data_IF_786991291237
#
_entry.id   IF_786991291237
#
_cell.length_a   1.000
_cell.length_b   1.000
_cell.length_c   1.000
_cell.angle_alpha   90.00
_cell.angle_beta   90.00
_cell.angle_gamma   90.00
#
_symmetry.space_group_name_H-M   'P 1'
#
loop_
_entity.id
_entity.type
_entity.pdbx_description
1 polymer ?
#
# COMPACT_ATOMS: atom_id res chain seq x y z
N UNK A 1 12.69 -15.33 -22.22
CA UNK A 1 11.63 -15.83 -23.10
C UNK A 1 11.38 -15.71 -24.82
N UNK A 2 11.49 -14.73 -24.98
CA UNK A 2 11.97 -14.15 -26.46
C UNK A 2 12.66 -14.82 -27.16
N UNK A 3 13.48 -14.73 -26.39
CA UNK A 3 15.55 -14.98 -27.42
C UNK A 3 15.66 -16.60 -27.78
N UNK A 4 14.94 -17.87 -26.72
CA UNK A 4 15.16 -18.95 -27.39
C UNK A 4 14.67 -19.43 -28.94
N UNK A 5 13.99 -19.32 -29.48
CA UNK A 5 13.55 -18.90 -30.97
C UNK A 5 14.44 -18.63 -32.18
N UNK A 6 15.36 -17.57 -31.39
CA UNK A 6 16.32 -16.78 -32.48
C UNK A 6 17.68 -18.09 -32.65
N UNK A 7 17.79 -18.78 -31.09
CA UNK A 7 19.07 -20.01 -30.98
C UNK A 7 18.33 -21.45 -31.37
N UNK A 8 16.99 -21.70 -32.24
CA UNK A 8 16.57 -22.99 -32.49
C UNK A 8 16.02 -23.54 -31.68
N UNK A 9 16.01 -23.05 -30.56
CA UNK A 9 16.00 -23.44 -29.45
C UNK A 9 14.45 -24.11 -28.77
N UNK A 10 13.55 -23.84 -29.91
CA UNK A 10 12.20 -23.35 -30.00
C UNK A 10 11.77 -22.88 -30.91
N UNK A 11 10.58 -22.90 -31.31
CA UNK A 11 10.13 -21.82 -32.52
C UNK A 11 8.60 -21.23 -32.26
N UNK A 12 8.26 -20.35 -32.85
CA UNK A 12 6.43 -19.59 -32.84
C UNK A 12 6.16 -20.48 -33.83
N UNK A 13 4.66 -21.02 -33.29
CA UNK A 13 3.87 -21.34 -34.32
C UNK A 13 2.27 -21.11 -33.50
N UNK A 14 1.11 -21.20 -34.54
CA UNK A 14 0.04 -20.74 -34.19
C UNK A 14 -0.83 -21.62 -32.77
N UNK A 15 -0.72 -20.32 -31.93
CA UNK A 15 -1.55 -21.59 -30.46
C UNK A 15 -2.61 -21.81 -30.52
N UNK A 16 -3.38 -22.72 -29.68
CA UNK A 16 -4.75 -23.24 -30.13
C UNK A 16 -5.56 -23.46 -31.08
N UNK A 17 -6.71 -22.57 -30.96
CA UNK A 17 -6.96 -22.20 -32.09
C UNK A 17 -6.70 -21.37 -33.75
N UNK A 18 -5.47 -21.04 -33.24
CA UNK A 18 -4.50 -20.25 -34.33
C UNK A 18 -5.36 -18.70 -34.67
N UNK A 19 -5.76 -18.31 -34.02
CA UNK A 19 -5.72 -16.64 -33.78
C UNK A 19 -4.98 -15.92 -33.20
N UNK A 20 -3.60 -16.75 -32.90
CA UNK A 20 -2.52 -15.85 -32.34
C UNK A 20 -1.48 -16.84 -32.48
N UNK A 21 0.25 -16.00 -32.45
CA UNK A 21 1.40 -17.10 -32.30
C UNK A 21 1.59 -17.17 -30.75
N UNK A 22 1.97 -18.16 -31.09
CA UNK A 22 3.31 -18.37 -29.20
C UNK A 22 3.89 -19.83 -29.47
N UNK A 23 4.65 -19.68 -27.96
CA UNK A 23 5.52 -20.93 -28.64
C UNK A 23 5.17 -22.37 -28.79
N UNK A 24 5.72 -23.09 -29.22
CA UNK A 24 6.00 -24.87 -29.56
C UNK A 24 5.58 -25.37 -27.94
N UNK A 25 4.81 -25.29 -27.99
CA UNK A 25 4.40 -26.72 -26.65
C UNK A 25 4.44 -27.68 -27.27
N UNK A 26 4.59 -28.03 -28.40
CA UNK A 26 3.96 -29.07 -28.76
C UNK A 26 5.89 -30.32 -29.24
N UNK A 27 6.70 -29.37 -29.68
CA UNK A 27 7.96 -29.96 -29.88
C UNK A 27 8.28 -30.19 -28.77
N UNK A 28 9.04 -32.03 -29.14
CA UNK A 28 9.50 -33.30 -27.70
C UNK A 28 10.57 -32.91 -27.72
N UNK A 29 11.25 -31.74 -28.74
CA UNK A 29 13.02 -31.99 -28.08
C UNK A 29 13.63 -31.86 -26.73
N UNK A 30 14.56 -32.06 -26.50
CA UNK A 30 14.99 -32.10 -25.24
C UNK A 30 15.77 -30.37 -25.08
N UNK A 31 15.77 -29.72 -26.47
CA UNK A 31 16.10 -28.81 -26.09
C UNK A 31 14.63 -27.72 -25.52
N UNK A 32 13.76 -28.09 -26.49
CA UNK A 32 12.82 -27.07 -25.82
C UNK A 32 12.03 -27.50 -24.49
N UNK A 33 12.50 -29.04 -24.12
CA UNK A 33 11.72 -28.74 -22.73
C UNK A 33 12.51 -28.60 -21.47
N UNK A 34 13.67 -28.72 -21.51
CA UNK A 34 14.97 -27.83 -20.68
C UNK A 34 14.28 -26.15 -20.83
N UNK A 35 14.67 -25.96 -22.01
CA UNK A 35 14.40 -24.26 -21.90
C UNK A 35 12.56 -24.25 -21.55
N UNK A 36 11.35 -24.57 -21.84
CA UNK A 36 10.15 -24.75 -20.49
C UNK A 36 10.91 -24.88 -19.30
N UNK A 37 10.92 -25.38 -18.69
CA UNK A 37 11.27 -25.67 -17.35
C UNK A 37 12.34 -24.42 -16.44
N UNK A 38 13.36 -24.39 -17.67
CA UNK A 38 14.16 -23.11 -16.97
C UNK A 38 12.99 -21.57 -17.01
N UNK A 39 12.10 -21.54 -17.91
CA UNK A 39 11.23 -20.73 -18.30
C UNK A 39 10.09 -20.54 -17.08
N UNK A 40 10.00 -21.62 -16.57
CA UNK A 40 9.10 -21.59 -15.27
C UNK A 40 9.84 -21.51 -13.91
N UNK A 41 11.33 -22.07 -13.77
CA UNK A 41 11.93 -21.57 -12.77
C UNK A 41 12.04 -20.27 -12.51
N UNK A 42 12.58 -19.69 -13.60
CA UNK A 42 13.35 -18.38 -13.43
C UNK A 42 12.03 -17.13 -13.94
N UNK A 43 10.76 -17.62 -14.71
CA UNK A 43 10.03 -16.77 -15.18
C UNK A 43 8.84 -16.66 -14.30
N UNK A 44 8.36 -17.68 -13.60
CA UNK A 44 7.04 -18.36 -13.36
C UNK A 44 7.50 -18.10 -11.56
N UNK A 45 8.34 -18.89 -11.34
CA UNK A 45 8.37 -19.70 -9.73
C UNK A 45 8.90 -19.06 -8.81
N UNK A 46 10.11 -17.81 -9.36
CA UNK A 46 11.25 -17.32 -8.59
C UNK A 46 10.67 -16.20 -8.41
N UNK A 47 9.86 -15.48 -9.53
CA UNK A 47 9.59 -14.20 -9.39
C UNK A 47 8.37 -13.89 -8.72
N UNK A 48 7.39 -15.26 -8.33
CA UNK A 48 6.17 -15.72 -7.44
C UNK A 48 6.69 -15.78 -5.83
N UNK A 49 7.72 -16.73 -5.92
CA UNK A 49 8.45 -16.69 -4.29
C UNK A 49 8.85 -15.38 -3.99
N UNK A 50 9.41 -14.19 -4.82
CA UNK A 50 9.62 -13.19 -4.16
C UNK A 50 8.69 -12.29 -3.90
N UNK A 51 8.07 -12.25 -4.89
CA UNK A 51 6.58 -11.46 -4.95
C UNK A 51 5.94 -11.87 -3.16
N UNK A 52 5.44 -12.89 -3.00
CA UNK A 52 5.14 -13.23 -2.05
C UNK A 52 5.87 -12.73 -0.37
N UNK A 53 7.24 -13.28 -0.66
CA UNK A 53 8.24 -12.76 0.46
C UNK A 53 7.78 -11.25 1.11
N UNK A 54 8.17 -10.82 -0.24
CA UNK A 54 8.46 -8.96 0.10
C UNK A 54 6.84 -8.91 0.42
N UNK A 55 6.05 -9.34 -0.20
CA UNK A 55 4.34 -8.58 0.42
C UNK A 55 3.89 -9.13 1.64
N UNK A 56 4.44 -10.40 2.14
CA UNK A 56 4.11 -10.85 3.50
C UNK A 56 5.33 -10.20 4.36
N UNK A 57 6.18 -9.80 3.85
CA UNK A 57 7.13 -8.65 4.92
C UNK A 57 6.70 -7.21 4.96
N UNK A 58 6.46 -7.14 4.30
CA UNK A 58 6.24 -5.53 3.71
C UNK A 58 4.48 -5.49 4.79
N UNK A 59 3.46 -6.34 4.09
CA UNK A 59 2.50 -6.50 5.12
C UNK A 59 2.36 -6.47 6.91
N UNK A 60 3.87 -7.26 7.26
CA UNK A 60 4.03 -7.38 8.41
C UNK A 60 4.18 -6.53 8.99
N UNK A 61 5.62 -5.89 8.30
CA UNK A 61 5.70 -4.49 9.00
C UNK A 61 5.11 -3.32 9.24
N UNK A 62 3.96 -2.96 8.27
CA UNK A 62 2.97 -2.09 7.95
C UNK A 62 1.96 -2.48 9.24
N UNK A 63 1.44 -3.43 9.38
CA UNK A 63 0.86 -3.37 10.34
C UNK A 63 1.32 -3.52 11.84
N UNK A 64 2.42 -3.99 12.20
CA UNK A 64 3.37 -3.65 13.44
C UNK A 64 3.53 -2.15 13.25
N UNK A 65 4.17 -1.53 12.75
CA UNK A 65 4.37 0.14 12.51
C UNK A 65 2.71 0.79 12.74
N UNK A 66 1.84 0.68 12.31
CA UNK A 66 0.36 1.00 12.36
C UNK A 66 -0.08 0.65 13.81
N UNK A 67 0.16 -0.71 14.56
CA UNK A 67 -0.31 -0.75 15.79
C UNK A 67 0.46 -0.17 17.05
N UNK A 68 2.23 0.01 16.52
CA UNK A 68 3.26 0.69 17.52
C UNK A 68 2.19 2.40 17.12
N UNK A 69 2.27 2.98 15.85
CA UNK A 69 1.99 4.85 16.29
C UNK A 69 0.19 4.61 16.86
N UNK A 70 -0.62 4.27 16.53
CA UNK A 70 -1.55 3.89 17.06
C UNK A 70 -1.55 3.59 18.51
N UNK A 71 -1.27 3.10 19.30
CA UNK A 71 -1.14 2.89 20.79
C UNK A 71 -0.61 4.43 20.97
N UNK A 72 0.83 5.16 20.65
CA UNK A 72 1.24 6.01 21.00
C UNK A 72 0.15 7.18 21.03
N UNK A 73 -0.60 7.01 19.77
CA UNK A 73 -1.32 7.99 19.92
C UNK A 73 -2.60 8.47 20.70
N UNK A 74 -2.86 6.82 20.98
CA UNK A 74 -4.06 6.68 22.33
C UNK A 74 -3.31 6.97 24.05
N UNK A 75 -2.16 6.68 24.18
CA UNK A 75 -1.19 6.94 25.32
C UNK A 75 -1.21 8.30 25.61
N UNK A 76 -0.80 9.44 24.30
CA UNK A 76 -0.36 10.92 24.39
C UNK A 76 -2.18 11.25 24.63
N UNK A 77 -3.39 11.17 23.85
CA UNK A 77 -4.95 11.21 24.11
C UNK A 77 -5.26 11.14 25.49
N UNK A 78 -5.03 9.82 26.40
CA UNK A 78 -5.47 9.35 27.50
C UNK A 78 -4.51 10.29 28.76
N UNK A 79 -3.56 10.78 28.30
CA UNK A 79 -2.33 11.46 28.98
C UNK A 79 -3.25 13.28 29.06
N UNK A 80 -2.70 13.52 27.97
CA UNK A 80 -3.91 14.72 27.67
C UNK A 80 -5.40 15.24 28.51
N UNK A 81 -6.02 14.32 28.56
CA UNK A 81 -7.34 13.91 29.19
C UNK A 81 -7.44 13.98 30.48
N UNK A 82 -6.24 13.24 31.23
CA UNK A 82 -5.82 13.01 32.27
C UNK A 82 -5.23 14.88 33.21
N UNK A 83 -4.34 15.21 32.30
CA UNK A 83 -3.91 16.92 32.48
C UNK A 83 -4.94 18.04 32.49
N UNK A 84 -6.30 17.56 31.10
CA UNK A 84 -7.25 18.81 31.78
C UNK A 84 -8.14 18.11 33.19
N UNK A 85 -8.39 16.84 33.08
CA UNK A 85 -8.83 16.66 34.47
C UNK A 85 -8.18 17.27 35.73
N UNK A 86 -7.19 17.17 36.07
CA UNK A 86 -6.46 18.02 36.99
C UNK A 86 -6.13 19.72 36.95
N UNK A 87 -7.19 20.08 36.08
CA UNK A 87 -6.73 21.61 35.40
C UNK A 87 -8.24 22.42 35.85
N UNK A 88 -9.27 21.53 35.95
CA UNK A 88 -10.92 21.95 36.00
C UNK A 88 -11.67 21.57 37.44
N UNK A 89 -10.28 21.40 38.80
CA UNK A 89 -10.85 21.23 40.13
C UNK A 89 -9.93 22.01 40.61
N UNK A 90 -10.21 23.46 40.84
CA UNK A 90 -9.77 24.26 41.56
C UNK A 90 -10.54 25.62 41.40
N UNK A 91 -12.24 25.61 42.12
CA UNK A 91 -13.29 26.57 42.37
C UNK A 91 -14.13 25.97 43.43
N UNK A 92 -13.58 25.79 44.80
CA UNK A 92 -14.70 25.66 45.95
C UNK A 92 -14.33 27.22 46.07
N UNK A 93 -16.09 27.38 45.56
CA UNK A 93 -16.91 28.26 46.42
C UNK A 93 -17.21 28.42 48.16
N UNK A 94 -16.57 28.86 48.91
CA UNK A 94 -16.17 28.90 50.19
C UNK A 94 -16.90 30.43 50.82
N UNK A 95 -18.45 30.31 51.22
CA UNK A 95 -18.52 32.06 51.71
C UNK A 95 -18.41 31.90 53.40
N UNK A 96 -17.86 32.56 53.76
CA UNK A 96 -18.07 33.18 55.23
C UNK A 96 -17.55 32.21 56.75
N UNK A 97 -16.48 32.87 56.89
CA UNK A 97 -16.42 33.49 58.32
C UNK A 97 -14.72 33.24 58.98
N UNK A 98 -14.18 34.63 59.27
CA UNK A 98 -12.99 34.64 60.17
C UNK A 98 -12.63 34.04 61.43
N UNK A 99 -11.59 34.37 61.93
CA UNK A 99 -10.39 34.77 61.71
C UNK A 99 -8.74 34.15 62.01
N UNK A 100 -7.29 34.61 61.81
CA UNK A 100 -6.51 34.47 62.80
C UNK A 100 -5.72 33.30 62.63
N UNK A 101 -4.64 32.84 61.45
CA UNK A 101 -3.01 33.60 61.92
C UNK A 101 -2.24 33.63 61.14
N UNK A 102 -1.42 34.94 61.43
CA UNK A 102 -0.65 35.54 60.33
C UNK A 102 0.63 34.88 60.00
N UNK A 103 0.99 34.92 58.37
CA UNK A 103 2.38 35.15 58.23
C UNK A 103 2.29 36.11 56.98
N UNK A 104 3.70 37.35 57.03
CA UNK A 104 4.07 38.12 56.40
C UNK A 104 5.18 37.33 55.59
N UNK A 105 5.74 37.99 54.06
CA UNK A 105 6.22 39.23 53.70
C UNK A 105 6.39 39.00 52.09
N UNK A 106 6.23 40.15 51.62
CA UNK A 106 6.80 40.69 50.60
C UNK A 106 7.75 40.23 49.62
N UNK A 107 7.21 40.48 48.24
CA UNK A 107 8.08 41.25 47.04
C UNK A 107 9.28 40.76 46.33
N UNK A 108 9.11 39.54 44.95
CA UNK A 108 9.77 40.12 44.19
C UNK A 108 8.79 40.02 42.66
N UNK A 109 8.98 40.68 41.64
CA UNK A 109 8.16 40.99 40.96
C UNK A 109 9.34 40.10 39.60
N UNK A 110 9.47 39.53 39.47
CA UNK A 110 10.72 39.22 38.31
C UNK A 110 10.69 37.55 38.01
N UNK A 111 9.01 37.08 37.87
CA UNK A 111 8.68 35.23 37.55
C UNK A 111 7.68 34.94 37.13
N UNK A 112 6.80 35.70 36.54
CA UNK A 112 5.41 35.39 35.87
C UNK A 112 5.50 35.44 34.53
N UNK A 113 6.30 36.31 33.44
CA UNK A 113 6.77 35.84 32.61
C UNK A 113 7.51 34.67 32.07
N UNK A 114 8.42 34.18 32.42
CA UNK A 114 9.29 32.82 31.88
C UNK A 114 8.39 31.74 32.66
N UNK A 115 7.42 32.01 33.42
CA UNK A 115 6.97 30.27 33.83
C UNK A 115 5.62 30.49 32.98
N UNK A 116 4.90 32.04 32.09
CA UNK A 116 4.12 32.20 31.04
C UNK A 116 4.49 31.78 29.31
N UNK A 117 5.91 31.51 29.43
CA UNK A 117 6.43 31.56 27.95
C UNK A 117 7.04 29.90 28.02
N UNK A 118 7.89 29.21 29.15
CA UNK A 118 7.80 27.73 29.44
C UNK A 118 6.49 27.47 29.35
N UNK A 119 5.24 27.60 29.61
CA UNK A 119 4.06 26.53 29.45
C UNK A 119 3.35 27.15 28.32
N UNK A 120 3.39 28.17 27.66
CA UNK A 120 3.30 28.33 26.15
C UNK A 120 4.28 27.07 25.24
N UNK A 121 5.37 27.16 25.67
CA UNK A 121 6.39 26.52 24.73
C UNK A 121 5.99 25.12 24.25
N UNK A 122 5.87 24.45 25.85
CA UNK A 122 5.84 23.41 26.19
C UNK A 122 4.41 23.14 25.61
N UNK A 123 3.78 23.52 25.48
CA UNK A 123 2.22 23.20 24.94
C UNK A 123 2.29 23.30 23.51
N UNK A 124 3.13 24.32 22.61
CA UNK A 124 3.52 24.35 21.05
C UNK A 124 4.50 22.80 20.77
N UNK A 125 5.32 22.79 21.78
CA UNK A 125 5.77 21.86 21.31
C UNK A 125 5.40 20.50 21.03
N UNK A 126 3.97 20.07 22.43
CA UNK A 126 3.03 18.80 22.52
C UNK A 126 2.27 19.04 21.34
N UNK A 127 1.48 20.01 20.87
CA UNK A 127 0.84 19.98 19.68
C UNK A 127 1.69 19.98 18.53
N UNK A 128 3.14 20.15 17.86
CA UNK A 128 4.48 19.97 16.82
C UNK A 128 3.85 18.32 17.01
N UNK A 129 4.34 17.66 18.29
CA UNK A 129 4.57 16.42 18.52
C UNK A 129 3.31 15.50 17.65
N UNK A 130 2.00 16.21 18.34
CA UNK A 130 0.54 15.37 17.60
C UNK A 130 0.61 15.23 16.48
N UNK A 131 1.07 16.91 15.97
CA UNK A 131 0.77 17.23 14.51
C UNK A 131 1.67 15.69 13.68
N UNK A 132 2.79 15.56 14.18
CA UNK A 132 3.61 14.82 13.29
C UNK A 132 3.12 13.30 13.44
N UNK A 133 2.92 13.15 14.63
CA UNK A 133 2.35 11.60 15.15
C UNK A 133 0.93 11.62 14.11
N UNK A 134 0.26 12.07 14.05
CA UNK A 134 -0.92 12.47 12.88
C UNK A 134 -0.55 12.06 11.50
N UNK A 135 0.31 12.94 11.28
CA UNK A 135 1.35 13.12 9.51
C UNK A 135 1.70 11.24 9.81
N UNK A 136 2.61 11.12 10.62
CA UNK A 136 2.96 9.83 10.28
C UNK A 136 1.76 8.69 10.59
N UNK A 137 1.20 8.29 11.19
CA UNK A 137 -0.36 7.82 10.78
C UNK A 137 -0.87 7.72 9.33
N UNK A 138 -1.17 8.97 8.81
CA UNK A 138 -1.58 9.12 7.91
C UNK A 138 -1.07 8.66 7.17
N UNK A 139 0.27 8.76 6.75
CA UNK A 139 1.36 7.98 5.95
C UNK A 139 1.65 6.16 5.69
N UNK A 140 1.17 5.70 7.31
CA UNK A 140 1.26 4.37 7.43
C UNK A 140 -0.06 3.76 6.89
N UNK A 141 -1.24 4.54 6.82
CA UNK A 141 -2.54 4.57 6.47
C UNK A 141 -2.41 4.34 5.06
N UNK A 142 -1.64 5.59 4.63
CA UNK A 142 -1.61 5.44 2.63
C UNK A 142 -1.04 4.02 2.41
N UNK A 143 0.21 4.13 2.83
CA UNK A 143 1.37 2.61 3.00
C UNK A 143 0.73 1.39 3.04
N UNK A 144 -0.16 1.21 4.37
CA UNK A 144 -1.03 0.04 4.12
C UNK A 144 -2.52 -0.19 2.90
N UNK A 145 -2.49 0.94 2.32
CA UNK A 145 -3.86 0.64 0.64
C UNK A 145 -2.75 0.19 -0.35
N UNK A 146 -1.08 1.08 -0.44
CA UNK A 146 -0.15 0.48 -0.93
C UNK A 146 0.09 -0.97 -0.91
N UNK A 147 0.28 -1.87 0.19
CA UNK A 147 0.53 -3.08 0.28
C UNK A 147 -0.67 -3.65 0.08
N UNK A 148 -1.75 -3.44 0.18
CA UNK A 148 -2.93 -4.19 -0.01
C UNK A 148 -3.23 -4.00 -1.88
N UNK A 149 -3.03 -3.03 -2.36
CA UNK A 149 -2.99 -3.36 -4.00
C UNK A 149 -1.89 -4.50 -4.55
N UNK A 150 -0.62 -4.35 -3.73
CA UNK A 150 0.23 -5.45 -4.17
C UNK A 150 -0.30 -6.82 -4.05
N UNK A 151 -0.75 -6.88 -3.17
CA UNK A 151 -1.65 -8.07 -2.54
C UNK A 151 -2.15 -8.52 -3.71
N UNK A 152 -3.38 -7.77 -4.25
CA UNK A 152 -4.10 -7.78 -5.30
C UNK A 152 -3.20 -7.91 -6.93
N UNK A 153 -2.20 -7.77 -6.97
CA UNK A 153 -1.30 -7.94 -7.91
C UNK A 153 -0.39 -9.19 -7.90
N UNK A 154 -0.62 -9.49 -7.01
CA UNK A 154 0.16 -11.22 -6.64
C UNK A 154 -1.46 -12.34 -6.97
N UNK A 155 -2.15 -11.47 -6.88
CA UNK A 155 -3.50 -12.38 -6.69
C UNK A 155 -3.80 -12.70 -8.38
N UNK A 156 -3.99 -11.64 -9.00
CA UNK A 156 -4.05 -10.64 -10.04
C UNK A 156 -2.67 -12.24 -11.35
N UNK A 157 -2.00 -12.46 -10.75
CA UNK A 157 -0.70 -12.78 -11.53
C UNK A 157 -1.22 -14.21 -10.98
N UNK A 158 -0.95 -14.71 -10.23
CA UNK A 158 -1.95 -16.42 -9.40
C UNK A 158 -2.63 -16.79 -10.99
N UNK A 159 -4.22 -15.81 -10.76
CA UNK A 159 -5.14 -16.03 -10.80
C UNK A 159 -5.48 -16.25 -12.91
N UNK A 160 -4.40 -15.18 -13.36
CA UNK A 160 -4.13 -14.73 -15.04
C UNK A 160 -2.95 -16.29 -15.24
N UNK A 161 -1.89 -16.04 -14.69
CA UNK A 161 -0.95 -17.34 -15.43
C UNK A 161 -1.27 -18.98 -14.52
N UNK A 162 -1.48 -18.97 -13.91
CA UNK A 162 -1.96 -20.43 -12.89
C UNK A 162 -2.16 -21.23 -14.09
N UNK A 163 -3.17 -20.89 -14.71
CA UNK A 163 -4.28 -22.15 -15.62
C UNK A 163 -3.51 -22.27 -16.89
N UNK A 164 -2.70 -21.34 -17.53
CA UNK A 164 -1.64 -21.59 -18.40
C UNK A 164 -0.41 -22.65 -17.81
N UNK A 165 0.09 -21.81 -16.83
CA UNK A 165 1.14 -22.69 -16.03
C UNK A 165 0.96 -23.89 -15.66
N UNK A 166 -0.07 -24.52 -15.33
CA UNK A 166 -0.82 -25.77 -15.51
C UNK A 166 -0.97 -26.50 -16.54
N UNK A 167 -1.62 -25.77 -17.71
CA UNK A 167 -1.91 -26.55 -18.69
C UNK A 167 -0.11 -27.22 -19.40
N UNK A 168 0.53 -25.80 -19.25
CA UNK A 168 2.00 -25.64 -19.87
C UNK A 168 2.51 -27.38 -19.70
N UNK A 169 2.70 -27.23 -17.95
CA UNK A 169 2.99 -28.36 -17.08
C UNK A 169 2.51 -29.82 -17.51
N UNK A 170 1.26 -29.73 -17.76
CA UNK A 170 0.97 -30.69 -18.14
C UNK A 170 0.85 -31.34 -19.44
N UNK A 171 1.18 -30.45 -20.10
CA UNK A 171 1.98 -31.09 -21.41
C UNK A 171 3.61 -31.46 -21.52
N UNK A 172 4.09 -30.55 -20.77
CA UNK A 172 5.62 -31.07 -20.59
C UNK A 172 5.72 -32.56 -19.91
N UNK A 173 4.93 -32.95 -18.71
CA UNK A 173 4.92 -34.65 -18.28
C UNK A 173 4.55 -35.43 -19.48
N UNK A 174 4.30 -35.09 -21.12
CA UNK A 174 3.56 -36.16 -21.47
C UNK A 174 2.13 -36.95 -20.97
N UNK A 175 1.45 -36.17 -20.76
CA UNK A 175 -0.34 -36.89 -20.46
C UNK A 175 -1.04 -36.61 -21.57
N UNK A 176 -1.05 -38.04 -22.14
CA UNK A 176 -1.32 -38.46 -23.68
C UNK A 176 -2.80 -37.58 -23.95
N UNK A 177 -3.51 -37.13 -22.86
CA UNK A 177 -5.27 -37.01 -22.59
C UNK A 177 -5.51 -35.49 -23.33
N UNK A 178 -4.04 -34.58 -23.66
CA UNK A 178 -4.71 -33.32 -24.17
C UNK A 178 -4.42 -32.49 -25.32
N UNK A 179 -4.19 -33.73 -26.59
CA UNK A 179 -3.29 -32.89 -27.57
C UNK A 179 -5.40 -32.41 -28.46
N UNK A 180 -6.08 -32.76 -27.93
CA UNK A 180 -7.26 -32.05 -28.34
C UNK A 180 -7.96 -30.66 -27.68
N UNK A 181 -7.09 -30.28 -26.66
CA UNK A 181 -7.77 -29.03 -25.67
C UNK A 181 -7.20 -27.69 -26.24
N UNK A 182 -7.18 -27.40 -27.40
CA UNK A 182 -6.44 -25.77 -28.34
C UNK A 182 -7.18 -25.10 -27.77
N UNK A 183 -8.81 -25.45 -27.57
CA UNK A 183 -9.88 -23.85 -26.72
C UNK A 183 -9.30 -24.17 -25.52
N UNK A 184 -8.79 -24.65 -24.82
CA UNK A 184 -8.86 -24.33 -23.13
C UNK A 184 -7.41 -23.43 -23.14
N UNK A 185 -6.27 -24.08 -23.59
CA UNK A 185 -5.28 -23.33 -23.87
C UNK A 185 -5.42 -22.07 -24.38
N UNK A 186 -6.10 -22.04 -25.13
CA UNK A 186 -6.57 -20.27 -25.78
C UNK A 186 -7.48 -19.59 -24.73
N UNK A 187 -8.03 -20.07 -24.25
CA UNK A 187 -8.93 -19.16 -22.96
C UNK A 187 -7.89 -18.84 -21.50
N UNK A 188 -7.10 -20.05 -21.69
CA UNK A 188 -5.56 -19.77 -20.19
C UNK A 188 -4.91 -18.31 -20.84
N UNK A 189 -4.33 -18.39 -22.40
CA UNK A 189 -3.75 -17.26 -22.72
C UNK A 189 -4.41 -16.00 -22.81
N UNK A 190 -5.60 -16.21 -23.37
CA UNK A 190 -6.27 -14.78 -23.06
C UNK A 190 -6.70 -14.00 -21.81
N UNK A 191 -6.53 -14.84 -20.83
CA UNK A 191 -6.42 -14.80 -19.19
C UNK A 191 -5.42 -14.05 -18.74
N UNK A 192 -4.41 -14.66 -19.06
CA UNK A 192 -3.29 -14.49 -19.14
C UNK A 192 -2.58 -12.92 -19.93
N UNK A 193 -3.45 -12.65 -20.57
CA UNK A 193 -3.31 -10.96 -21.22
C UNK A 193 -4.11 -10.36 -21.10
N UNK A 194 -5.34 -10.81 -20.35
CA UNK A 194 -6.01 -9.88 -19.30
C UNK A 194 -5.22 -8.81 -18.33
N UNK A 195 -4.29 -9.38 -17.73
CA UNK A 195 -3.55 -8.83 -16.59
C UNK A 195 -2.63 -7.36 -17.21
N UNK A 196 -2.73 -7.57 -18.46
CA UNK A 196 -1.86 -6.20 -18.99
C UNK A 196 -2.90 -4.57 -18.95
N UNK A 197 -4.42 -5.26 -19.08
CA UNK A 197 -5.53 -3.84 -19.03
C UNK A 197 -5.43 -3.65 -16.99
N UNK A 198 -5.29 -5.16 -16.05
CA UNK A 198 -6.15 -4.72 -14.79
C UNK A 198 -5.02 -4.23 -14.13
N UNK A 199 -3.36 -4.78 -14.53
CA UNK A 199 -2.54 -4.15 -13.78
C UNK A 199 -2.48 -2.58 -13.59
N UNK A 200 -2.41 -2.09 -14.85
CA UNK A 200 -2.78 -0.02 -14.81
C UNK A 200 -3.96 0.20 -13.84
N UNK A 201 -4.94 -0.41 -13.69
CA UNK A 201 -6.45 -0.52 -13.17
C UNK A 201 -6.34 -0.18 -11.70
N UNK A 202 -5.44 -1.68 -11.33
CA UNK A 202 -5.07 -1.58 -9.81
C UNK A 202 -4.09 -0.60 -9.33
N UNK A 203 -3.22 -0.18 -10.33
CA UNK A 203 -2.20 1.13 -9.10
C UNK A 203 -3.12 2.45 -10.15
N UNK A 204 -3.71 2.57 -10.86
CA UNK A 204 -4.72 4.19 -10.83
C UNK A 204 -5.61 4.00 -9.36
N UNK A 205 -6.10 2.62 -9.20
CA UNK A 205 -7.57 2.56 -8.20
C UNK A 205 -6.20 3.09 -6.65
N UNK A 206 -5.28 2.74 -6.46
CA UNK A 206 -3.72 3.29 -5.45
C UNK A 206 -3.62 3.94 -5.27
N UNK A 207 -3.37 4.99 -6.34
CA UNK A 207 -2.78 6.60 -6.25
C UNK A 207 -3.96 7.55 -5.19
N UNK A 208 -5.25 7.41 -5.09
CA UNK A 208 -6.26 8.11 -4.23
C UNK A 208 -7.74 8.81 -5.58
N UNK A 209 -8.43 7.88 -5.43
CA UNK A 209 -9.56 8.63 -5.87
C UNK A 209 -9.97 10.15 -5.47
N UNK A 210 -9.21 10.56 -4.45
CA UNK A 210 -9.32 11.74 -4.22
C UNK A 210 -8.78 12.83 -4.99
N UNK A 211 -7.29 12.74 -5.04
CA UNK A 211 -6.66 13.61 -6.32
C UNK A 211 -7.36 13.28 -7.82
N UNK A 212 -8.03 12.05 -8.29
CA UNK A 212 -8.32 11.82 -9.30
C UNK A 212 -10.10 12.18 -9.16
N UNK A 213 -10.77 11.91 -8.26
CA UNK A 213 -12.06 12.97 -7.65
C UNK A 213 -11.48 13.90 -7.96
N UNK A 214 -11.05 15.26 -7.08
CA UNK A 214 -10.28 16.80 -7.10
C UNK A 214 -10.12 16.81 -8.55
N UNK A 215 -9.24 16.34 -9.15
CA UNK A 215 -9.11 16.63 -10.96
C UNK A 215 -10.16 16.63 -11.69
N UNK A 216 -10.94 15.30 -11.50
CA UNK A 216 -12.59 15.42 -12.41
C UNK A 216 -12.77 16.62 -11.95
N UNK A 217 -13.69 16.63 -10.70
CA UNK A 217 -14.62 17.79 -9.98
C UNK A 217 -14.21 19.51 -10.33
N UNK A 218 -12.59 19.63 -10.12
CA UNK A 218 -11.68 20.43 -10.66
C UNK A 218 -11.85 20.60 -11.69
N UNK A 219 -11.94 19.83 -12.86
CA UNK A 219 -11.60 20.09 -14.41
C UNK A 219 -13.64 20.64 -15.21
N UNK A 220 -14.13 20.35 -14.47
CA UNK A 220 -15.56 20.70 -14.94
C UNK A 220 -15.92 22.24 -14.20
N UNK A 221 -15.37 22.64 -13.01
CA UNK A 221 -15.37 24.00 -12.64
C UNK A 221 -14.47 25.21 -13.23
N UNK A 222 -14.75 26.29 -13.59
CA UNK A 222 -13.91 27.22 -14.03
C UNK A 222 -13.97 28.65 -13.07
N UNK A 223 -13.95 28.22 -11.23
CA UNK A 223 -13.69 29.04 -10.49
C UNK A 223 -12.16 29.34 -10.42
N UNK A 224 -11.57 30.61 -9.99
CA UNK A 224 -10.01 30.79 -9.79
C UNK A 224 -9.51 29.63 -8.51
N UNK A 225 -10.59 29.30 -7.44
CA UNK A 225 -9.93 28.62 -6.95
C UNK A 225 -9.50 27.37 -7.09
N UNK A 226 -10.42 26.61 -8.10
CA UNK A 226 -10.34 25.56 -9.01
C UNK A 226 -9.02 25.54 -9.56
N UNK A 227 -8.80 26.45 -10.43
CA UNK A 227 -7.62 26.78 -11.02
C UNK A 227 -6.22 26.00 -10.64
N UNK A 228 -6.09 27.09 -9.51
CA UNK A 228 -5.41 27.74 -8.87
C UNK A 228 -4.65 25.65 -8.11
N UNK A 229 -5.97 25.44 -7.56
CA UNK A 229 -5.47 24.08 -6.85
C UNK A 229 -4.89 22.79 -7.85
N UNK A 230 -5.41 23.36 -9.24
CA UNK A 230 -4.95 22.09 -10.78
C UNK A 230 -3.63 22.33 -10.42
N UNK A 231 -3.25 23.60 -10.41
CA UNK A 231 -1.27 23.98 -10.79
C UNK A 231 -0.68 23.38 -9.42
N UNK A 232 -1.27 23.32 -8.37
CA UNK A 232 -0.61 22.76 -7.39
C UNK A 232 -0.44 21.22 -7.22
N UNK A 233 -1.70 20.50 -7.63
CA UNK A 233 -1.81 19.23 -7.55
C UNK A 233 -0.69 18.19 -8.80
N UNK A 234 -0.55 19.03 -9.54
CA UNK A 234 0.40 18.62 -10.89
C UNK A 234 2.10 18.99 -10.76
N UNK A 235 2.51 19.67 -9.63
CA UNK A 235 3.90 19.84 -9.64
C UNK A 235 3.79 18.38 -8.52
#
# INVERSE_FOLDING_TARGET
FALPPLFKWNKYTPEGIGFHCGLDWFDRSLSSRIYFILAFAFIYFIPFIVLLIINLYVYCKIRCLLYATARMIKTDLGLNFSYEKHQSTSCSSSSNSSPITKCKNSRFHTETNAMNVSSRLAVRQTRTFQMNCLMQLNRLKADRRFAFATIFLVSEYLLSWTPYAIMALFYLFNVKYINQQSVLMTICAFTAKTAMILNPLIYLATIKTNIFKSMLWCSKCSCCYCRIKRKTIVR
#
